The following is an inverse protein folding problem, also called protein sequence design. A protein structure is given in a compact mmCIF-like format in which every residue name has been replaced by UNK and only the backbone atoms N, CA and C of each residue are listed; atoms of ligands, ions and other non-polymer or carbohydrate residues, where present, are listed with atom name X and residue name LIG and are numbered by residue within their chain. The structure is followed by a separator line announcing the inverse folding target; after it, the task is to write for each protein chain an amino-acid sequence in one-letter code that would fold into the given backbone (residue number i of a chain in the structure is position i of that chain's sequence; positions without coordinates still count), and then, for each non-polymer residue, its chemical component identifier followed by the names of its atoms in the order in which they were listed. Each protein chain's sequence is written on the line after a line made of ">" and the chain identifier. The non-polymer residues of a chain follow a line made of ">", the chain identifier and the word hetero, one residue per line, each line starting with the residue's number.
data_IF_837450337976
#
_entry.id   IF_837450337976
#
_cell.length_a   1.000
_cell.length_b   1.000
_cell.length_c   1.000
_cell.angle_alpha   90.00
_cell.angle_beta   90.00
_cell.angle_gamma   90.00
#
_symmetry.space_group_name_H-M   'P 1'
#
loop_
_entity.id
_entity.type
_entity.pdbx_description
1 polymer ?
#
# COMPACT_ATOMS: atom_id res chain seq x y z
N UNK A 1 -12.37 -7.39 33.58
CA UNK A 1 -10.59 -7.52 33.74
C UNK A 1 -10.00 -7.98 32.29
N UNK A 2 -10.27 -8.30 31.34
CA UNK A 2 -10.26 -8.67 29.93
C UNK A 2 -10.04 -7.28 29.01
N UNK A 3 -10.91 -6.73 29.53
CA UNK A 3 -10.56 -5.67 28.02
C UNK A 3 -10.00 -4.42 28.77
N UNK A 4 -8.83 -4.42 29.47
CA UNK A 4 -8.56 -3.31 29.62
C UNK A 4 -7.32 -3.72 29.40
N UNK A 5 -6.57 -4.63 29.37
CA UNK A 5 -5.47 -5.46 28.63
C UNK A 5 -5.27 -5.55 27.28
N UNK A 6 -6.58 -5.86 26.56
CA UNK A 6 -6.29 -5.59 25.24
C UNK A 6 -6.55 -4.31 24.70
N UNK A 7 -6.75 -2.93 24.88
CA UNK A 7 -7.31 -1.94 24.99
C UNK A 7 -5.56 -1.57 25.23
N UNK A 8 -5.23 -1.81 26.09
CA UNK A 8 -3.55 -1.08 26.13
C UNK A 8 -2.68 -1.98 25.35
N UNK A 9 -2.76 -3.18 25.34
CA UNK A 9 -2.18 -3.74 24.07
C UNK A 9 -2.00 -3.04 22.74
N UNK A 10 -3.48 -2.58 22.20
CA UNK A 10 -3.86 -1.96 20.90
C UNK A 10 -3.08 -0.46 21.09
N UNK A 11 -2.72 0.08 22.10
CA UNK A 11 -2.32 1.50 21.98
C UNK A 11 -0.85 1.12 21.76
N UNK A 12 -0.04 0.14 22.93
CA UNK A 12 1.10 0.04 22.84
C UNK A 12 1.88 -0.16 21.16
N UNK A 13 0.51 -1.11 20.71
CA UNK A 13 1.05 -1.89 18.94
C UNK A 13 0.78 -0.26 17.95
N UNK A 14 0.04 0.51 18.03
CA UNK A 14 -0.39 1.81 17.87
C UNK A 14 0.75 2.35 17.54
N UNK A 15 1.10 3.17 18.79
CA UNK A 15 2.41 3.94 19.19
C UNK A 15 3.54 3.17 18.23
N UNK A 16 3.84 1.92 18.21
CA UNK A 16 4.89 1.03 17.89
C UNK A 16 4.78 0.98 16.13
N UNK A 17 4.11 1.50 15.65
CA UNK A 17 3.22 1.75 14.55
C UNK A 17 3.56 2.86 14.03
N UNK A 18 3.48 3.83 14.96
CA UNK A 18 3.41 5.24 14.62
C UNK A 18 4.79 5.56 14.55
N UNK A 19 5.77 4.86 15.25
CA UNK A 19 7.11 4.83 14.71
C UNK A 19 7.16 4.28 13.74
N UNK A 20 6.86 3.11 12.98
CA UNK A 20 7.57 2.50 11.51
C UNK A 20 6.38 3.08 10.33
N UNK A 21 5.42 3.66 10.85
CA UNK A 21 4.42 3.96 9.61
C UNK A 21 4.86 5.96 9.58
N UNK A 22 5.45 6.14 8.82
CA UNK A 22 5.05 7.96 8.29
C UNK A 22 3.82 8.18 7.80
N UNK A 23 2.63 8.83 8.94
CA UNK A 23 1.44 8.95 7.87
C UNK A 23 2.13 10.37 8.33
N UNK A 24 1.37 10.71 6.86
CA UNK A 24 1.86 12.10 6.33
C UNK A 24 0.82 12.73 5.89
N UNK A 25 1.05 13.89 5.69
CA UNK A 25 -0.10 14.54 4.21
C UNK A 25 0.84 15.00 3.80
N UNK A 26 1.78 14.04 2.64
CA UNK A 26 2.95 14.79 1.89
C UNK A 26 2.43 15.79 0.95
N UNK A 27 3.36 17.08 0.63
CA UNK A 27 3.53 18.51 0.00
C UNK A 27 3.92 17.93 -1.51
N UNK A 28 4.23 16.70 -1.73
CA UNK A 28 4.75 16.83 -3.03
C UNK A 28 3.74 16.81 -4.26
N UNK A 29 4.10 17.90 -5.39
CA UNK A 29 3.25 17.91 -6.59
C UNK A 29 3.84 16.93 -7.54
N UNK A 30 2.93 17.09 -8.51
CA UNK A 30 3.29 16.28 -9.90
C UNK A 30 4.57 17.07 -10.47
N UNK A 31 4.78 18.39 -10.07
CA UNK A 31 5.63 19.16 -11.11
C UNK A 31 7.20 19.24 -10.39
N UNK A 32 6.92 18.51 -9.06
CA UNK A 32 7.98 17.98 -8.34
C UNK A 32 8.71 16.40 -9.12
N UNK A 33 7.91 15.58 -9.69
CA UNK A 33 8.84 14.71 -9.93
C UNK A 33 8.72 14.85 -11.64
N UNK A 34 10.15 14.96 -11.71
CA UNK A 34 10.51 14.95 -13.15
C UNK A 34 10.38 13.45 -14.04
N UNK A 35 9.59 13.99 -15.56
CA UNK A 35 9.44 12.88 -16.47
C UNK A 35 8.27 11.91 -15.89
N UNK A 36 8.40 10.87 -16.21
CA UNK A 36 7.33 9.60 -15.80
C UNK A 36 6.01 10.14 -16.48
N UNK A 37 5.64 10.73 -17.63
CA UNK A 37 4.24 11.22 -18.22
C UNK A 37 3.28 10.42 -17.96
N UNK A 38 3.66 9.01 -18.80
CA UNK A 38 2.61 7.69 -18.73
C UNK A 38 2.69 7.39 -17.47
N UNK A 39 3.41 7.29 -16.45
CA UNK A 39 2.78 6.89 -15.30
C UNK A 39 1.97 7.84 -14.42
N UNK A 40 2.58 9.32 -14.61
CA UNK A 40 1.54 10.29 -14.16
C UNK A 40 0.44 10.16 -14.74
N UNK A 41 0.38 9.75 -15.60
CA UNK A 41 -0.88 9.61 -16.32
C UNK A 41 -2.12 8.66 -15.96
N UNK A 42 -1.36 7.26 -16.13
CA UNK A 42 -2.09 6.31 -15.77
C UNK A 42 -2.54 6.32 -14.02
N UNK A 43 -1.82 7.21 -13.35
CA UNK A 43 -2.27 7.09 -11.99
C UNK A 43 -3.43 8.23 -11.42
N UNK A 44 -3.35 8.93 -13.06
CA UNK A 44 -4.28 10.24 -12.30
C UNK A 44 -5.50 9.51 -12.49
N UNK A 45 -5.60 8.70 -13.99
CA UNK A 45 -6.89 8.21 -14.65
C UNK A 45 -7.24 6.83 -13.64
N UNK A 46 -6.30 6.59 -12.62
CA UNK A 46 -6.93 5.55 -11.71
C UNK A 46 -6.80 6.06 -10.41
N UNK A 47 -6.67 7.15 -9.91
CA UNK A 47 -6.65 7.59 -8.58
C UNK A 47 -7.08 8.47 -8.56
N UNK A 48 -6.82 9.48 -9.67
CA UNK A 48 -7.63 10.91 -9.49
C UNK A 48 -8.76 11.03 -9.74
N UNK A 49 -9.14 10.66 -10.92
CA UNK A 49 -10.96 10.65 -11.62
C UNK A 49 -11.37 10.29 -10.96
N UNK A 50 -11.38 8.61 -9.92
CA UNK A 50 -12.28 8.25 -9.38
C UNK A 50 -12.64 8.77 -8.02
N UNK A 51 -11.84 9.68 -7.25
CA UNK A 51 -11.70 10.68 -5.87
C UNK A 51 -12.06 11.78 -6.28
N UNK A 52 -12.03 12.52 -7.68
CA UNK A 52 -13.10 13.53 -7.91
C UNK A 52 -14.70 13.54 -8.86
N UNK A 53 -14.76 12.64 -9.29
CA UNK A 53 -15.57 12.34 -10.22
C UNK A 53 -16.41 10.64 -9.60
N UNK A 54 -16.64 10.80 -8.57
CA UNK A 54 -16.93 9.00 -8.09
C UNK A 54 -18.35 8.99 -8.42
N UNK A 55 -19.08 9.55 -9.37
CA UNK A 55 -20.29 9.31 -9.53
C UNK A 55 -19.87 8.56 -11.14
N UNK A 56 -18.98 9.00 -11.86
CA UNK A 56 -18.36 8.53 -12.85
C UNK A 56 -17.88 6.53 -12.89
N UNK A 57 -17.94 6.19 -11.85
CA UNK A 57 -17.43 4.72 -11.26
C UNK A 57 -17.99 4.10 -10.20
N UNK A 58 -19.47 3.96 -11.07
CA UNK A 58 -20.90 3.26 -10.36
C UNK A 58 -21.26 1.67 -11.29
N UNK A 59 -21.53 0.97 -10.94
CA UNK A 59 -22.07 -0.57 -11.55
C UNK A 59 -20.82 -1.37 -11.88
N UNK A 60 -20.90 -2.00 -12.84
CA UNK A 60 -19.40 -2.43 -13.31
C UNK A 60 -18.28 -1.09 -13.30
N UNK A 61 -17.99 -0.57 -13.31
CA UNK A 61 -16.93 0.40 -12.97
C UNK A 61 -16.57 0.66 -11.40
N UNK A 62 -15.56 0.04 -11.56
CA UNK A 62 -15.53 0.21 -10.05
C UNK A 62 -13.91 0.59 -9.53
N UNK A 63 -13.19 1.73 -8.89
CA UNK A 63 -11.90 2.10 -8.68
C UNK A 63 -11.09 0.89 -8.35
N UNK A 64 -9.93 1.12 -8.58
CA UNK A 64 -8.91 -0.10 -8.17
C UNK A 64 -8.29 0.27 -7.04
N UNK A 65 -8.50 -1.27 -6.50
CA UNK A 65 -8.05 -1.26 -4.89
C UNK A 65 -6.52 -0.91 -4.45
N UNK A 66 -5.57 -2.09 -5.88
CA UNK A 66 -4.70 -2.37 -5.50
C UNK A 66 -3.65 -1.76 -7.08
N UNK A 67 -3.03 -1.08 -6.94
CA UNK A 67 -1.44 -0.42 -7.86
C UNK A 67 -0.93 -0.88 -7.55
N UNK A 68 0.15 -1.37 -8.83
CA UNK A 68 1.36 -1.99 -8.50
C UNK A 68 2.53 -0.82 -9.11
N UNK A 69 3.88 -0.27 -8.55
CA UNK A 69 4.23 0.34 -9.18
C UNK A 69 5.73 -0.28 -9.27
N UNK A 70 5.83 -0.91 -10.57
CA UNK A 70 7.17 -1.60 -10.75
C UNK A 70 8.35 -1.20 -11.26
N UNK A 71 9.52 -1.46 -11.44
CA UNK A 71 10.87 -1.32 -12.31
C UNK A 71 11.95 -0.75 -11.32
N UNK A 72 13.22 -0.45 -12.11
CA UNK A 72 14.30 -0.65 -11.82
C UNK A 72 14.55 0.19 -10.36
N UNK A 73 15.67 -0.01 -9.06
CA UNK A 73 15.71 0.54 -8.00
C UNK A 73 16.11 2.49 -8.52
N UNK A 74 15.64 3.04 -7.78
CA UNK A 74 15.83 4.55 -7.66
C UNK A 74 15.30 5.08 -8.72
N UNK A 75 14.47 4.61 -9.19
CA UNK A 75 13.27 5.42 -10.26
C UNK A 75 12.41 6.27 -9.53
N UNK A 76 12.43 6.59 -8.45
CA UNK A 76 11.49 7.60 -7.79
C UNK A 76 9.81 6.98 -7.24
N UNK A 77 9.96 5.52 -7.31
CA UNK A 77 8.33 5.14 -7.02
C UNK A 77 7.83 5.69 -5.74
N UNK A 78 8.65 5.70 -4.35
CA UNK A 78 8.13 6.14 -3.36
C UNK A 78 7.78 7.64 -3.75
N UNK A 79 8.25 8.34 -4.20
CA UNK A 79 8.55 9.97 -4.53
C UNK A 79 7.06 10.04 -5.20
N UNK A 80 6.53 9.09 -6.16
CA UNK A 80 5.70 8.90 -7.27
C UNK A 80 4.36 8.79 -6.76
N UNK A 81 4.56 7.98 -5.27
CA UNK A 81 3.64 7.47 -4.08
C UNK A 81 3.08 8.70 -3.52
N UNK A 82 4.26 9.62 -3.00
CA UNK A 82 3.66 10.26 -2.19
C UNK A 82 2.78 12.09 -2.83
N UNK A 83 3.47 11.78 -3.85
CA UNK A 83 2.62 12.88 -5.16
C UNK A 83 1.24 12.65 -5.76
N UNK A 84 0.91 11.24 -5.64
CA UNK A 84 -0.16 10.80 -5.92
C UNK A 84 -1.15 10.91 -4.71
N UNK A 85 -1.00 10.94 -3.76
CA UNK A 85 -1.40 11.33 -2.49
C UNK A 85 -1.58 12.71 -2.37
N UNK A 86 -0.77 13.42 -2.40
CA UNK A 86 -0.83 15.04 -2.20
C UNK A 86 -2.10 15.71 -2.89
N UNK A 87 -2.14 14.96 -4.79
CA UNK A 87 -3.10 15.38 -5.36
C UNK A 87 -3.99 14.93 -5.14
N UNK A 88 -4.11 13.64 -4.60
CA UNK A 88 -5.64 12.81 -3.98
C UNK A 88 -6.05 13.81 -2.87
N UNK A 89 -5.25 14.16 -2.00
CA UNK A 89 -5.69 14.98 -0.46
C UNK A 89 -6.09 13.98 0.29
N UNK A 90 -5.38 12.73 -0.36
CA UNK A 90 -5.22 11.39 1.19
C UNK A 90 -4.82 11.32 1.97
N UNK A 91 -4.30 10.78 3.52
CA UNK A 91 -4.09 10.49 4.12
C UNK A 91 -3.00 9.60 3.50
N UNK A 92 -1.36 9.70 3.74
CA UNK A 92 -0.48 8.48 3.28
C UNK A 92 0.31 7.50 4.49
N UNK A 93 0.09 6.24 4.36
CA UNK A 93 0.43 5.39 5.31
C UNK A 93 2.18 4.90 4.51
N UNK A 94 2.77 5.10 4.87
CA UNK A 94 4.13 4.48 3.96
C UNK A 94 4.52 3.40 5.24
N UNK A 95 4.80 1.86 4.85
CA UNK A 95 5.72 1.14 5.22
C UNK A 95 6.71 0.32 4.61
N UNK A 96 7.84 0.15 5.20
CA UNK A 96 8.94 -1.31 4.17
C UNK A 96 8.07 -2.34 4.66
N UNK A 97 8.08 -3.42 3.72
CA UNK A 97 7.77 -4.80 3.71
C UNK A 97 9.07 -5.31 4.86
N UNK A 98 10.04 -5.17 4.41
CA UNK A 98 11.33 -5.53 5.12
C UNK A 98 11.16 -5.58 6.56
N UNK A 99 10.45 -4.60 6.83
CA UNK A 99 10.50 -3.88 8.36
C UNK A 99 9.71 -4.56 8.74
N UNK A 100 8.45 -5.24 8.44
CA UNK A 100 7.34 -5.37 8.62
C UNK A 100 8.03 -7.33 9.59
N UNK A 101 8.64 -7.55 8.60
CA UNK A 101 9.29 -9.13 8.56
C UNK A 101 10.02 -9.33 9.53
N UNK A 102 10.94 -8.33 9.56
CA UNK A 102 12.34 -8.57 10.43
C UNK A 102 12.44 -7.83 12.10
N UNK A 103 11.19 -6.78 11.87
CA UNK A 103 11.35 -6.23 13.14
C UNK A 103 10.13 -6.79 14.14
N UNK A 104 9.36 -6.89 13.46
CA UNK A 104 7.88 -7.45 14.37
C UNK A 104 7.51 -9.11 14.04
N UNK A 105 8.81 -9.99 14.35
CA UNK A 105 8.23 -11.57 14.27
C UNK A 105 7.31 -11.27 15.26
N UNK A 106 6.50 -12.18 14.91
CA UNK A 106 5.20 -12.72 15.90
C UNK A 106 4.35 -11.82 15.99
N UNK A 107 4.46 -10.38 16.09
CA UNK A 107 3.50 -9.36 16.09
C UNK A 107 2.82 -8.81 14.40
N UNK A 108 3.03 -9.17 13.68
CA UNK A 108 3.11 -8.77 11.88
C UNK A 108 1.89 -8.59 11.75
N UNK A 109 1.36 -10.14 11.90
CA UNK A 109 -0.38 -10.16 10.96
C UNK A 109 -1.01 -9.16 12.05
N UNK A 110 -1.18 -8.41 13.79
CA UNK A 110 -1.53 -7.78 14.31
C UNK A 110 -1.18 -6.28 13.98
N UNK A 111 -0.17 -6.25 13.26
CA UNK A 111 0.48 -4.88 12.60
C UNK A 111 -0.24 -4.58 11.02
N UNK A 112 -0.38 -5.47 10.57
CA UNK A 112 -1.05 -4.81 8.95
C UNK A 112 -2.71 -5.34 9.52
N UNK A 113 -3.18 -5.74 10.33
CA UNK A 113 -4.75 -5.63 10.57
C UNK A 113 -4.90 -3.89 11.28
N UNK A 114 -4.04 -3.61 11.89
CA UNK A 114 -4.23 -2.11 12.58
C UNK A 114 -3.98 -1.21 11.98
N UNK A 115 -2.58 -1.47 10.68
CA UNK A 115 -2.37 -0.44 9.76
C UNK A 115 -3.89 -0.09 8.72
N UNK A 116 -4.63 -1.00 8.58
CA UNK A 116 -5.87 -1.13 7.68
C UNK A 116 -6.95 -0.72 8.61
N UNK A 117 -6.98 -0.98 9.55
CA UNK A 117 -8.07 -0.20 10.63
C UNK A 117 -8.17 1.25 10.58
N UNK A 118 -6.73 1.60 11.10
CA UNK A 118 -6.24 3.53 10.70
C UNK A 118 -6.25 3.98 9.82
N UNK A 119 -5.96 2.99 8.25
CA UNK A 119 -6.59 3.49 7.23
C UNK A 119 -7.87 4.19 6.90
N UNK A 120 -8.71 2.87 7.23
CA UNK A 120 -10.01 2.96 6.97
C UNK A 120 -11.03 4.15 8.33
N UNK A 121 -10.15 4.45 9.17
CA UNK A 121 -10.65 5.55 10.51
C UNK A 121 -10.09 7.05 10.03
N UNK A 122 -9.33 7.21 8.61
CA UNK A 122 -8.80 8.42 8.15
C UNK A 122 -8.65 7.74 6.68
N UNK A 123 -9.91 8.38 6.37
CA UNK A 123 -10.29 8.15 5.13
C UNK A 123 -10.37 9.61 4.53
N UNK A 124 -9.87 9.60 2.75
CA UNK A 124 -9.93 8.95 2.72
C UNK A 124 -7.92 8.58 2.18
N UNK A 125 -7.52 7.59 2.19
CA UNK A 125 -6.21 7.04 2.61
C UNK A 125 -5.54 6.20 1.73
N UNK A 126 -4.04 6.52 1.63
CA UNK A 126 -3.64 5.65 0.66
C UNK A 126 -2.40 4.54 1.87
N UNK A 127 -2.54 3.17 1.25
CA UNK A 127 -1.40 2.56 2.20
C UNK A 127 -0.24 1.89 0.99
N UNK A 128 0.49 2.78 1.24
CA UNK A 128 1.87 2.15 0.43
C UNK A 128 2.91 1.39 0.74
N UNK A 129 3.38 0.60 0.45
CA UNK A 129 4.09 -0.58 0.73
C UNK A 129 5.66 -0.69 -0.35
N UNK A 130 6.30 -0.54 -0.09
CA UNK A 130 7.73 -0.59 -0.16
C UNK A 130 8.32 -1.91 -0.20
N UNK A 131 9.01 -2.54 -1.54
CA UNK A 131 9.76 -3.68 -1.26
C UNK A 131 8.42 -4.81 -0.90
N UNK A 132 7.26 -4.43 -1.71
CA UNK A 132 6.48 -5.80 -1.41
C UNK A 132 6.64 -7.25 -1.74
N UNK A 133 7.59 -7.16 -2.49
CA UNK A 133 8.15 -8.65 -2.81
C UNK A 133 9.30 -9.26 -1.26
N UNK A 134 9.38 -8.72 -0.91
CA UNK A 134 9.83 -9.16 0.59
C UNK A 134 8.68 -9.36 1.27
N UNK A 135 7.61 -8.92 1.15
CA UNK A 135 6.44 -9.96 1.98
C UNK A 135 5.63 -11.08 1.14
N UNK A 136 5.87 -10.35 0.03
CA UNK A 136 4.96 -11.20 -1.13
C UNK A 136 5.81 -12.12 -2.12
N UNK A 137 6.55 -12.37 -1.98
CA UNK A 137 7.81 -13.67 -2.98
C UNK A 137 6.99 -14.62 -3.26
N UNK A 138 7.08 -15.18 -4.38
CA UNK A 138 6.62 -16.87 -4.43
C UNK A 138 7.43 -17.70 -3.89
N UNK A 139 6.58 -19.07 -3.24
CA UNK A 139 6.94 -19.82 -2.48
C UNK A 139 8.32 -20.41 -2.55
N UNK A 140 9.38 -20.46 -1.84
CA UNK A 140 10.79 -20.51 -2.20
C UNK A 140 10.63 -22.18 -1.10
N UNK A 141 11.82 -22.87 -1.25
CA UNK A 141 12.18 -23.65 -0.54
C UNK A 141 12.67 -22.68 1.18
N UNK A 142 12.20 -22.44 2.05
CA UNK A 142 12.16 -21.87 3.51
C UNK A 142 11.95 -20.78 3.63
N UNK A 143 10.48 -20.11 2.81
CA UNK A 143 9.62 -19.77 2.88
C UNK A 143 9.24 -19.77 4.44
N UNK A 144 9.49 -18.63 5.60
CA UNK A 144 9.23 -18.77 7.26
C UNK A 144 7.61 -19.15 7.07
N UNK A 145 7.04 -19.77 8.32
CA UNK A 145 6.36 -19.21 8.49
C UNK A 145 5.34 -17.93 8.87
N UNK A 146 6.12 -17.55 9.67
CA UNK A 146 5.75 -15.98 9.82
C UNK A 146 5.46 -14.94 8.61
N UNK A 147 6.48 -15.04 7.67
CA UNK A 147 6.20 -14.72 6.48
C UNK A 147 4.96 -15.00 5.79
N UNK A 148 4.80 -16.45 5.64
CA UNK A 148 3.35 -16.93 5.25
C UNK A 148 1.98 -16.30 5.84
N UNK A 149 2.11 -16.43 6.74
CA UNK A 149 0.95 -16.07 8.09
C UNK A 149 0.92 -13.98 7.46
N UNK A 150 2.33 -13.77 7.36
CA UNK A 150 2.14 -12.25 6.91
C UNK A 150 0.95 -11.57 5.80
N UNK A 151 1.69 -12.81 4.66
CA UNK A 151 1.05 -12.50 3.14
C UNK A 151 -0.26 -12.93 3.16
N UNK A 152 -0.49 -13.62 4.05
CA UNK A 152 -2.35 -14.34 4.31
C UNK A 152 -2.84 -13.38 5.18
N UNK A 153 -2.56 -12.58 5.94
CA UNK A 153 -3.33 -11.42 6.47
C UNK A 153 -3.23 -9.90 5.33
N UNK A 154 -2.74 -9.93 4.93
CA UNK A 154 -2.19 -9.30 4.01
C UNK A 154 -3.39 -9.34 3.00
N UNK A 155 -3.56 -10.56 2.24
CA UNK A 155 -4.58 -10.90 1.21
C UNK A 155 -5.54 -10.66 2.02
N UNK A 156 -6.02 -11.28 3.32
CA UNK A 156 -7.69 -10.86 3.76
C UNK A 156 -7.86 -9.34 3.98
N UNK A 157 -6.86 -8.14 4.29
CA UNK A 157 -6.91 -6.96 4.37
C UNK A 157 -7.68 -6.90 3.61
N UNK A 158 -6.47 -7.11 2.21
CA UNK A 158 -7.00 -6.25 0.88
C UNK A 158 -8.81 -6.97 0.22
N UNK A 159 -8.92 -8.03 0.47
CA UNK A 159 -10.13 -8.68 0.25
C UNK A 159 -11.34 -7.81 1.05
N UNK A 160 -10.73 -7.29 2.44
CA UNK A 160 -12.15 -6.66 2.80
C UNK A 160 -12.01 -4.90 2.09
N UNK A 161 -10.95 -4.92 1.25
CA UNK A 161 -11.03 -3.28 0.93
C UNK A 161 -12.04 -3.16 -0.40
N UNK A 162 -13.06 -2.37 -0.42
CA UNK A 162 -13.89 -2.22 -1.29
C UNK A 162 -15.16 -2.74 -1.48
N UNK A 163 -15.29 -3.41 -0.45
CA UNK A 163 -16.68 -4.23 -0.08
C UNK A 163 -18.00 -2.78 0.35
N UNK A 164 -17.45 -1.32 0.66
CA UNK A 164 -18.54 -0.62 1.17
C UNK A 164 -17.36 0.96 0.65
N UNK A 165 -17.40 1.52 -0.34
CA UNK A 165 -17.06 2.93 -0.19
C UNK A 165 -15.89 3.34 0.47
N UNK A 166 -14.41 2.19 1.02
CA UNK A 166 -13.56 2.09 1.90
C UNK A 166 -12.65 3.45 1.92
N UNK A 167 -12.86 3.80 0.64
CA UNK A 167 -11.72 5.06 0.36
C UNK A 167 -10.01 5.26 0.54
N UNK A 168 -9.89 3.58 0.34
CA UNK A 168 -8.84 2.77 0.71
C UNK A 168 -7.89 2.68 -0.47
N UNK A 169 -6.96 3.13 -0.98
CA UNK A 169 -6.18 2.66 -2.17
C UNK A 169 -5.09 2.22 -1.17
N UNK A 170 -4.41 0.98 -1.92
CA UNK A 170 -3.14 0.07 -1.86
C UNK A 170 -2.06 0.18 -2.61
N UNK A 171 -1.11 1.08 -2.97
CA UNK A 171 0.02 1.40 -3.34
C UNK A 171 1.05 -0.01 -3.07
N UNK A 172 1.37 -0.87 -4.18
CA UNK A 172 2.82 -1.56 -3.89
C UNK A 172 3.38 -1.03 -5.08
N UNK A 173 4.77 -0.92 -4.18
CA UNK A 173 6.34 -1.13 -4.84
C UNK A 173 7.10 -2.39 -4.98
N UNK A 174 7.75 -2.44 -6.10
CA UNK A 174 8.82 -3.67 -5.87
C UNK A 174 9.37 -3.76 -7.45
N UNK A 175 11.05 -3.67 -7.17
CA UNK A 175 11.79 -3.91 -7.93
C UNK A 175 11.77 -5.16 -8.91
N UNK A 176 11.58 -6.30 -8.32
CA UNK A 176 11.19 -7.48 -8.90
C UNK A 176 9.93 -8.21 -8.89
N UNK A 177 9.16 -7.82 -10.20
CA UNK A 177 7.71 -8.02 -10.13
C UNK A 177 7.41 -9.39 -10.45
N UNK A 178 8.62 -10.13 -11.08
CA UNK A 178 8.21 -11.27 -11.52
C UNK A 178 8.61 -12.49 -10.01
N UNK A 179 9.12 -12.38 -8.89
CA UNK A 179 9.29 -12.69 -7.99
C UNK A 179 7.43 -12.79 -6.93
N UNK A 180 7.00 -12.02 -7.40
CA UNK A 180 5.63 -11.85 -6.53
C UNK A 180 4.68 -13.09 -7.02
N UNK A 181 4.30 -13.25 -5.85
CA UNK A 181 3.15 -14.65 -5.71
C UNK A 181 1.94 -14.08 -6.73
N UNK A 182 1.55 -15.22 -7.39
CA UNK A 182 0.45 -14.97 -8.44
C UNK A 182 -0.85 -14.27 -7.29
N UNK A 183 -1.46 -14.91 -6.32
CA UNK A 183 -2.74 -14.44 -5.56
C UNK A 183 -2.40 -13.07 -5.54
N UNK A 184 -0.77 -12.59 -4.85
CA UNK A 184 -0.69 -10.99 -4.79
C UNK A 184 -0.66 -10.37 -5.84
N UNK A 185 -0.44 -10.93 -6.99
CA UNK A 185 -0.34 -10.10 -8.28
C UNK A 185 -2.01 -9.82 -8.60
N UNK A 186 -2.75 -11.04 -8.41
CA UNK A 186 -4.08 -10.54 -8.66
C UNK A 186 -5.04 -9.59 -7.78
N UNK A 187 -4.39 -9.29 -6.45
CA UNK A 187 -4.99 -8.38 -5.67
C UNK A 187 -4.36 -6.70 -6.28
N UNK A 188 -3.68 -6.86 -6.87
CA UNK A 188 -2.88 -5.49 -7.64
C UNK A 188 -3.53 -5.28 -9.47
N UNK A 189 -4.46 -4.97 -9.01
CA UNK A 189 -5.23 -5.28 -10.48
C UNK A 189 -4.72 -4.17 -11.70
N UNK A 190 -4.24 -3.04 -11.22
CA UNK A 190 -3.38 -2.08 -12.07
C UNK A 190 -1.79 -2.20 -11.72
N UNK A 191 -0.99 -2.27 -12.58
CA UNK A 191 0.13 -1.89 -13.19
C UNK A 191 1.30 -1.46 -13.66
N UNK A 192 2.24 -0.36 -13.34
CA UNK A 192 2.31 0.59 -13.82
C UNK A 192 4.13 0.72 -13.68
N UNK A 193 4.27 0.88 -14.68
CA UNK A 193 5.92 0.66 -15.01
C UNK A 193 6.51 1.92 -14.98
N UNK A 194 7.57 1.95 -14.06
CA UNK A 194 8.13 3.37 -13.98
C UNK A 194 9.71 2.93 -14.54
N UNK A 195 9.84 3.43 -15.10
CA UNK A 195 11.60 3.77 -15.86
C UNK A 195 12.19 4.49 -15.66
N UNK A 196 13.28 4.21 -15.97
CA UNK A 196 14.51 5.26 -15.67
C UNK A 196 14.23 6.60 -16.09
N UNK A 197 15.29 7.78 -15.33
CA UNK A 197 14.94 8.95 -16.50
C UNK A 197 15.38 8.87 -17.74
N UNK A 198 14.70 9.33 -18.49
CA UNK A 198 15.31 9.82 -19.55
C UNK A 198 16.35 10.82 -19.75
N UNK A 199 17.84 10.54 -20.52
CA UNK A 199 18.62 11.80 -20.40
C UNK A 199 18.41 13.12 -20.86
#
# INVERSE_FOLDING_TARGET
>A
ANCDEDDKEKDKLQDSLMSSIIQDKPNVKWDDVAGLEGAKTSLKEAVILPARFPQLFTGKRRPWKGILLYGPPGTGKSYLAKAVATEADSTFFSVSSADLVSKYVGESEKLIKTLFEMAREKKPSIIFIDEIDSLCSARGEGESESARRIKTEFLVQMQGVGKSHDGILVLGATNVPWELDPAMRRRFEKRIYISLPDR
#
